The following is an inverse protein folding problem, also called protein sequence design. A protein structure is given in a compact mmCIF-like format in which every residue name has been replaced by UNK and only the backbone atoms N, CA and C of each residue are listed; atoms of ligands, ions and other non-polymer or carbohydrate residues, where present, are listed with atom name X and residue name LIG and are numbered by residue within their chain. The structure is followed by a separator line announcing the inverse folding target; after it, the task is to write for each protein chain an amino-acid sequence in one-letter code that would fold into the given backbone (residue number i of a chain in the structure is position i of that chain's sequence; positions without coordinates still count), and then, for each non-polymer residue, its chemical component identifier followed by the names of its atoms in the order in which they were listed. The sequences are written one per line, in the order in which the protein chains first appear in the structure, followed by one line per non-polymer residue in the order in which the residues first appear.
data_IF_762318617301
#
_entry.id   IF_762318617301
#
_cell.length_a   1.000
_cell.length_b   1.000
_cell.length_c   1.000
_cell.angle_alpha   90.00
_cell.angle_beta   90.00
_cell.angle_gamma   90.00
#
_symmetry.space_group_name_H-M   'P 1'
#
loop_
_entity.id
_entity.type
_entity.pdbx_description
1 polymer ?
#
# COMPACT_ATOMS: atom_id res chain seq x y z
N UNK A 1 -2.40 -2.61 -25.25
CA UNK A 1 -3.24 -4.06 -24.57
C UNK A 1 -2.89 -4.01 -23.12
N UNK A 2 -3.71 -3.37 -22.30
CA UNK A 2 -4.27 -3.33 -20.90
C UNK A 2 -5.52 -3.34 -21.23
N UNK A 3 -6.38 -4.19 -19.89
CA UNK A 3 -7.68 -4.59 -20.03
C UNK A 3 -8.77 -3.40 -19.85
N UNK A 4 -9.68 -3.31 -20.47
CA UNK A 4 -10.77 -2.62 -20.09
C UNK A 4 -11.31 -3.38 -19.16
N UNK A 5 -11.68 -2.56 -17.73
CA UNK A 5 -12.31 -2.96 -16.19
C UNK A 5 -13.34 -1.96 -16.15
N UNK A 6 -14.38 -2.38 -16.38
CA UNK A 6 -15.79 -1.62 -16.34
C UNK A 6 -16.13 -1.75 -14.46
N UNK A 7 -15.91 -0.64 -14.17
CA UNK A 7 -16.31 -0.45 -12.79
C UNK A 7 -18.03 0.85 -12.85
N UNK A 8 -18.68 0.01 -12.82
CA UNK A 8 -19.93 0.91 -12.89
C UNK A 8 -20.24 1.90 -11.96
N UNK A 9 -21.22 2.83 -12.50
CA UNK A 9 -21.19 4.34 -11.72
C UNK A 9 -22.31 3.95 -10.82
N UNK A 10 -21.74 4.20 -9.28
CA UNK A 10 -22.46 4.27 -8.06
C UNK A 10 -21.79 5.71 -7.44
N UNK A 11 -22.79 6.70 -7.20
CA UNK A 11 -22.40 7.77 -6.89
C UNK A 11 -22.15 7.99 -5.11
N UNK A 12 -21.12 7.49 -4.58
CA UNK A 12 -20.54 7.29 -3.63
C UNK A 12 -18.94 7.77 -3.43
N UNK A 13 -19.13 8.61 -2.40
CA UNK A 13 -17.63 9.16 -2.29
C UNK A 13 -16.77 10.44 -2.90
N UNK A 14 -17.39 11.86 -2.60
CA UNK A 14 -16.47 12.97 -3.28
C UNK A 14 -15.21 12.93 -2.22
N UNK A 15 -14.62 12.49 -1.43
CA UNK A 15 -14.23 12.30 -0.67
C UNK A 15 -13.04 11.73 -0.35
N UNK A 16 -12.70 9.86 -1.26
CA UNK A 16 -11.71 9.15 -0.99
C UNK A 16 -11.13 9.29 -2.76
N UNK A 17 -9.76 9.15 -2.54
CA UNK A 17 -9.10 8.95 -3.57
C UNK A 17 -9.17 7.54 -4.43
N UNK A 18 -9.45 7.03 -5.37
CA UNK A 18 -9.13 6.06 -6.61
C UNK A 18 -7.84 5.13 -5.93
N UNK A 19 -8.05 3.65 -6.58
CA UNK A 19 -6.87 2.80 -6.49
C UNK A 19 -6.18 3.39 -6.96
N UNK A 20 -5.93 4.12 -8.75
CA UNK A 20 -5.16 4.48 -9.69
C UNK A 20 -4.36 6.26 -9.11
N UNK A 21 -5.56 6.71 -8.00
CA UNK A 21 -4.54 8.04 -7.48
C UNK A 21 -3.81 7.50 -6.38
N UNK A 22 -3.80 6.51 -5.81
CA UNK A 22 -2.92 5.61 -5.21
C UNK A 22 -1.83 5.62 -5.14
N UNK A 23 -1.83 4.70 -6.63
CA UNK A 23 -1.23 4.08 -7.34
C UNK A 23 -0.20 5.54 -7.82
N UNK A 24 -0.10 6.20 -8.51
CA UNK A 24 0.03 7.57 -8.48
C UNK A 24 0.90 8.36 -7.91
N UNK A 25 0.45 8.52 -6.28
CA UNK A 25 0.80 8.63 -5.20
C UNK A 25 2.10 8.26 -4.96
N UNK A 26 1.86 6.73 -4.52
CA UNK A 26 2.59 5.74 -4.72
C UNK A 26 4.14 5.81 -5.07
N UNK A 27 3.40 5.99 -6.71
CA UNK A 27 4.86 6.02 -7.81
C UNK A 27 5.65 7.31 -7.64
N UNK A 28 4.91 8.35 -7.19
CA UNK A 28 5.45 9.62 -7.54
C UNK A 28 7.26 9.42 -6.34
N UNK A 29 6.36 8.92 -5.28
CA UNK A 29 7.31 8.58 -3.83
C UNK A 29 8.29 7.37 -4.00
N UNK A 30 8.51 6.47 -4.79
CA UNK A 30 9.33 5.24 -5.22
C UNK A 30 8.92 5.15 -6.48
N UNK A 31 9.56 5.55 -7.28
CA UNK A 31 9.80 5.07 -8.73
C UNK A 31 10.01 3.59 -8.81
N UNK A 32 9.70 2.89 -9.70
CA UNK A 32 9.38 0.98 -10.15
C UNK A 32 7.84 0.94 -10.45
N UNK A 33 8.30 -0.33 -10.85
CA UNK A 33 6.69 -1.27 -10.86
C UNK A 33 6.02 -1.61 -9.79
N UNK A 34 5.03 -1.11 -9.83
CA UNK A 34 3.33 -1.53 -9.25
C UNK A 34 3.16 -2.68 -9.32
N UNK A 35 3.54 -4.00 -8.20
CA UNK A 35 3.03 -5.54 -8.10
C UNK A 35 2.32 -5.34 -7.61
N UNK A 36 1.39 -5.07 -6.60
CA UNK A 36 0.47 -4.69 -6.31
C UNK A 36 -0.20 -3.60 -5.60
N UNK A 37 -1.86 -3.65 -5.63
CA UNK A 37 -2.50 -2.69 -4.88
C UNK A 37 -4.01 -3.27 -4.37
N UNK A 38 -3.94 -2.80 -3.23
CA UNK A 38 -5.09 -3.61 -2.33
C UNK A 38 -5.52 -2.32 -1.32
N UNK A 39 -6.59 -2.47 -0.96
CA UNK A 39 -7.42 -1.73 0.10
C UNK A 39 -7.97 -2.16 1.52
N UNK A 40 -7.33 -2.19 2.47
CA UNK A 40 -8.13 -2.50 4.10
C UNK A 40 -8.43 -1.73 4.66
N UNK A 41 -9.14 -1.55 5.48
CA UNK A 41 -10.35 -1.38 6.61
C UNK A 41 -9.57 -1.01 7.45
N UNK A 42 -8.69 -0.65 8.02
CA UNK A 42 -7.98 -0.74 9.64
C UNK A 42 -8.83 0.37 10.76
N UNK A 43 -9.16 -0.13 11.74
CA UNK A 43 -10.04 1.11 12.81
C UNK A 43 -10.98 1.63 11.53
N UNK A 44 -12.22 1.12 11.10
CA UNK A 44 -12.61 2.23 10.37
C UNK A 44 -12.06 3.39 9.36
N UNK A 45 -11.00 3.11 9.12
CA UNK A 45 -10.25 4.04 8.50
C UNK A 45 -9.35 3.15 6.95
N UNK A 46 -10.23 3.69 5.67
CA UNK A 46 -9.69 3.08 4.82
C UNK A 46 -8.33 3.78 3.87
N UNK A 47 -7.63 2.41 3.86
CA UNK A 47 -6.10 2.71 3.84
C UNK A 47 -5.60 2.27 2.30
N UNK A 48 -4.64 2.74 0.84
CA UNK A 48 -4.78 2.12 0.30
C UNK A 48 -2.84 1.16 0.80
N UNK A 49 -2.79 -0.04 0.06
CA UNK A 49 -1.82 -0.45 0.26
C UNK A 49 -1.12 -0.77 -1.24
N UNK A 50 -0.24 -0.19 -1.30
CA UNK A 50 1.08 -0.23 -3.13
C UNK A 50 1.81 -0.67 -2.88
N UNK A 51 2.46 -2.04 -3.44
CA UNK A 51 3.28 -2.68 -3.20
C UNK A 51 3.90 -2.47 -4.50
N UNK A 52 5.65 -1.97 -4.44
CA UNK A 52 6.18 -1.42 -5.94
C UNK A 52 7.48 -2.09 -5.53
N UNK A 53 8.15 -3.20 -6.56
CA UNK A 53 9.85 -3.23 -6.61
C UNK A 53 10.26 -2.22 -7.42
N UNK A 54 11.15 -1.81 -7.36
CA UNK A 54 12.27 -0.91 -7.26
C UNK A 54 12.92 -1.55 -8.03
N UNK A 55 14.06 -0.45 -8.82
CA UNK A 55 15.03 -1.02 -10.38
C UNK A 55 16.20 -1.90 -9.32
N UNK A 56 16.25 -1.52 -8.06
CA UNK A 56 17.24 -2.73 -7.22
C UNK A 56 16.81 -3.53 -7.25
N UNK A 57 15.50 -4.17 -7.34
CA UNK A 57 14.81 -5.58 -7.26
C UNK A 57 13.98 -5.23 -5.72
N UNK A 58 14.35 -4.12 -5.04
CA UNK A 58 13.45 -4.28 -3.70
C UNK A 58 11.88 -3.94 -3.84
N UNK A 59 11.15 -5.19 -2.75
CA UNK A 59 10.06 -4.50 -2.63
C UNK A 59 9.77 -3.72 -1.28
N UNK A 60 9.15 -2.30 -2.38
CA UNK A 60 8.75 -1.14 -0.71
C UNK A 60 6.89 -1.18 -0.70
N UNK A 61 6.46 -1.20 -0.04
CA UNK A 61 5.22 -1.35 0.31
C UNK A 61 5.03 0.27 0.79
N UNK A 62 3.79 1.00 0.23
CA UNK A 62 3.11 2.41 0.60
C UNK A 62 2.04 2.30 1.05
N UNK A 63 1.58 2.57 1.97
CA UNK A 63 0.05 2.93 2.86
C UNK A 63 -0.13 4.11 2.35
N UNK A 64 -1.35 4.36 2.02
CA UNK A 64 -1.87 6.02 1.66
C UNK A 64 -3.33 5.72 2.26
N UNK A 65 -3.70 7.30 2.84
CA UNK A 65 -5.02 7.11 3.37
C UNK A 65 -5.85 7.67 2.35
N UNK A 66 -6.87 6.78 2.38
CA UNK A 66 -7.70 6.68 1.30
C UNK A 66 -8.89 7.84 1.35
N UNK A 67 -8.67 8.56 2.54
CA UNK A 67 -9.59 10.27 2.86
C UNK A 67 -9.22 11.01 2.21
N UNK A 68 -7.77 11.08 2.20
CA UNK A 68 -6.60 12.27 1.78
C UNK A 68 -5.68 11.70 0.70
N UNK A 69 -5.37 10.58 0.78
CA UNK A 69 -4.09 10.09 -0.26
C UNK A 69 -2.93 10.58 0.50
N UNK A 70 -2.45 10.76 1.79
CA UNK A 70 -1.50 11.08 2.50
C UNK A 70 -0.97 9.96 3.00
N UNK A 71 0.17 9.77 2.62
CA UNK A 71 1.23 8.37 2.87
C UNK A 71 1.14 8.53 3.98
N UNK A 72 0.90 7.11 4.80
CA UNK A 72 1.04 6.57 5.75
C UNK A 72 2.38 6.22 6.16
N UNK A 73 2.92 5.26 5.88
CA UNK A 73 3.90 4.93 6.08
C UNK A 73 4.56 4.58 4.28
N UNK A 74 6.11 4.17 4.85
CA UNK A 74 7.23 3.82 3.54
C UNK A 74 7.57 2.76 3.76
N UNK A 75 7.37 1.26 3.89
CA UNK A 75 7.97 0.24 4.20
C UNK A 75 8.47 -0.59 3.48
N UNK A 76 10.15 -1.03 3.37
CA UNK A 76 10.85 -2.04 2.63
C UNK A 76 10.64 -3.44 2.85
N UNK A 77 9.66 -3.67 2.19
CA UNK A 77 9.52 -5.71 2.63
C UNK A 77 11.02 -6.19 2.11
N UNK A 78 11.05 -7.53 2.92
CA UNK A 78 12.00 -8.65 2.53
C UNK A 78 11.61 -9.29 1.31
N UNK A 79 12.68 -9.81 1.10
CA UNK A 79 11.81 -11.11 0.12
C UNK A 79 11.20 -12.38 0.91
N UNK A 80 11.70 -12.61 2.04
CA UNK A 80 10.68 -13.19 2.55
C UNK A 80 9.53 -13.07 2.87
N UNK A 81 9.01 -11.62 3.25
CA UNK A 81 7.99 -11.14 3.56
C UNK A 81 6.83 -11.11 2.63
N UNK A 82 7.42 -10.60 1.39
CA UNK A 82 6.03 -10.83 0.49
C UNK A 82 5.37 -12.19 -0.37
N UNK A 83 6.32 -13.19 -0.06
CA UNK A 83 5.56 -14.49 0.03
C UNK A 83 4.25 -14.87 1.03
N UNK A 84 4.16 -14.11 2.08
CA UNK A 84 2.96 -14.44 3.19
C UNK A 84 2.09 -13.04 3.55
N UNK A 85 2.13 -12.51 3.14
CA UNK A 85 1.70 -10.85 3.28
C UNK A 85 0.34 -11.20 4.82
N UNK A 86 -0.23 -12.35 4.60
CA UNK A 86 -1.23 -12.52 6.11
C UNK A 86 -0.70 -12.94 7.60
N UNK A 87 0.61 -12.99 6.97
CA UNK A 87 0.91 -13.58 8.64
C UNK A 87 2.20 -12.30 9.01
N UNK A 88 2.01 -11.07 9.13
CA UNK A 88 2.34 -9.52 9.65
C UNK A 88 1.42 -9.60 10.89
N UNK A 89 1.37 -10.76 11.98
CA UNK A 89 1.20 -11.23 13.50
C UNK A 89 2.14 -10.04 14.38
N UNK A 90 1.82 -8.99 14.84
CA UNK A 90 1.87 -7.60 15.50
C UNK A 90 2.88 -8.05 16.40
N UNK A 91 4.31 -8.65 16.08
CA UNK A 91 4.80 -8.85 17.24
C UNK A 91 5.81 -7.39 17.27
N UNK A 92 4.63 -6.89 18.03
CA UNK A 92 5.54 -5.61 19.16
C UNK A 92 6.35 -6.37 20.01
N UNK A 93 7.66 -6.11 19.63
CA UNK A 93 9.00 -5.54 20.26
C UNK A 93 9.05 -4.53 21.14
N UNK A 94 8.83 -4.02 21.61
CA UNK A 94 9.02 -3.20 22.70
C UNK A 94 10.13 -3.55 23.30
N UNK A 95 11.36 -3.04 23.15
CA UNK A 95 12.56 -2.37 23.85
C UNK A 95 12.47 -2.95 25.51
N UNK A 96 13.83 -3.47 25.35
CA UNK A 96 15.04 -2.75 26.27
C UNK A 96 15.99 -3.78 26.90
N UNK A 97 17.13 -3.61 26.15
CA UNK A 97 18.74 -3.63 26.73
C UNK A 97 18.93 -4.69 27.18
N UNK A 98 19.80 -5.07 27.05
CA UNK A 98 21.04 -5.78 26.96
C UNK A 98 21.68 -4.86 27.90
N UNK A 99 21.55 -5.42 29.35
CA UNK A 99 22.77 -5.49 30.83
C UNK A 99 22.34 -6.44 31.84
#
# INVERSE_FOLDING_TARGET
MYENFYYNNQPMYRQQITLQQAQAIALQRVPGRVLHVDMDLENGVLVYEVFIMTSQGRIVEVEILAKTGKILKIEQENDDDFDNPHNHDYNNHNNYNHD
#
